data_IF_987405629869
#
_entry.id   IF_987405629869
#
_cell.length_a   1.000
_cell.length_b   1.000
_cell.length_c   1.000
_cell.angle_alpha   90.00
_cell.angle_beta   90.00
_cell.angle_gamma   90.00
#
_symmetry.space_group_name_H-M   'P 1'
#
loop_
_entity.id
_entity.type
_entity.pdbx_description
1 polymer ?
#
# COMPACT_ATOMS: atom_id res chain seq x y z
N UNK A 1 2.10 -12.84 -1.48
CA UNK A 1 2.86 -12.85 -0.43
C UNK A 1 3.58 -11.62 0.04
N UNK A 2 2.25 -10.66 0.08
CA UNK A 2 2.38 -9.35 0.06
C UNK A 2 1.97 -8.21 1.59
N UNK A 3 2.26 -9.16 2.38
CA UNK A 3 1.69 -8.33 3.35
C UNK A 3 1.68 -7.12 3.94
N UNK A 4 3.28 -6.36 3.97
CA UNK A 4 3.60 -5.24 4.20
C UNK A 4 3.77 -4.39 3.42
N UNK A 5 4.10 -4.66 2.37
CA UNK A 5 3.96 -3.92 0.86
C UNK A 5 2.04 -3.33 0.73
N UNK A 6 1.31 -4.03 0.74
CA UNK A 6 -0.42 -4.22 0.35
C UNK A 6 -1.01 -3.66 1.13
N UNK A 7 -0.53 -4.23 2.36
CA UNK A 7 -1.09 -3.16 3.61
C UNK A 7 -0.13 -1.85 4.02
N UNK A 8 0.73 -1.61 3.62
CA UNK A 8 1.49 -0.86 3.27
C UNK A 8 2.14 -0.29 5.13
N UNK A 9 2.77 -1.19 5.06
CA UNK A 9 3.00 -1.12 6.82
C UNK A 9 4.67 -0.83 6.84
N UNK A 10 4.36 0.81 7.32
CA UNK A 10 6.10 1.57 7.30
C UNK A 10 6.35 1.79 8.48
N UNK A 11 5.97 1.11 9.73
CA UNK A 11 6.35 1.37 11.11
C UNK A 11 6.16 -0.29 11.90
N UNK A 12 6.69 -0.46 11.88
CA UNK A 12 7.22 -1.38 13.22
C UNK A 12 6.42 -1.85 14.07
N UNK A 13 5.48 -1.11 14.42
CA UNK A 13 4.15 -1.23 15.55
C UNK A 13 3.29 -1.41 14.33
N UNK A 14 3.04 -1.00 13.39
CA UNK A 14 1.75 -1.39 12.47
C UNK A 14 2.37 -2.84 11.62
N UNK A 15 3.09 -2.86 11.50
CA UNK A 15 3.61 -4.19 11.24
C UNK A 15 3.70 -5.80 12.00
N UNK A 16 3.93 -5.28 13.35
CA UNK A 16 3.45 -6.53 14.54
C UNK A 16 2.03 -6.30 15.00
N UNK A 17 1.41 -5.51 15.30
CA UNK A 17 0.07 -5.07 15.31
C UNK A 17 -1.29 -5.58 14.11
N UNK A 18 -0.84 -6.31 12.86
CA UNK A 18 -1.34 -6.33 11.58
C UNK A 18 -1.77 -7.90 11.92
N UNK A 19 -3.16 -8.13 11.65
CA UNK A 19 -3.78 -9.38 11.33
C UNK A 19 -3.32 -10.37 10.16
N UNK A 20 -2.37 -11.57 10.61
CA UNK A 20 -2.28 -12.49 9.08
C UNK A 20 -3.25 -12.94 9.01
N UNK A 21 -4.67 -12.71 8.72
CA UNK A 21 -5.47 -13.57 7.89
C UNK A 21 -5.47 -14.47 6.79
N UNK A 22 -5.75 -15.39 6.69
CA UNK A 22 -5.61 -16.74 5.46
C UNK A 22 -4.24 -17.38 5.54
N UNK A 23 -3.17 -16.91 6.75
CA UNK A 23 -1.76 -17.24 6.94
C UNK A 23 -1.85 -18.45 7.71
N UNK A 24 -1.57 -19.81 7.30
CA UNK A 24 -1.74 -21.02 8.32
C UNK A 24 -0.44 -20.96 9.50
N UNK A 25 0.26 -20.80 9.11
CA UNK A 25 1.73 -19.94 9.88
C UNK A 25 1.81 -18.69 10.71
N UNK A 26 1.63 -18.99 12.01
CA UNK A 26 1.82 -18.01 13.34
C UNK A 26 3.21 -17.35 12.98
N UNK A 27 3.66 -15.94 12.92
CA UNK A 27 4.89 -16.16 13.45
C UNK A 27 4.62 -14.80 14.71
N UNK A 28 6.28 -15.59 15.40
CA UNK A 28 6.18 -14.85 17.03
C UNK A 28 6.66 -13.56 16.70
N UNK A 29 6.62 -12.77 17.62
CA UNK A 29 6.69 -11.36 17.61
C UNK A 29 8.73 -11.38 16.89
N UNK A 30 9.43 -12.38 17.96
CA UNK A 30 11.07 -11.66 17.80
C UNK A 30 10.67 -12.23 15.96
N UNK A 31 10.37 -13.12 15.29
CA UNK A 31 9.96 -13.53 14.24
C UNK A 31 10.11 -12.10 12.93
N UNK A 32 8.47 -11.68 13.63
CA UNK A 32 8.35 -10.32 12.66
C UNK A 32 9.09 -9.20 13.24
N UNK A 33 9.98 -9.01 14.15
CA UNK A 33 11.00 -8.01 14.24
C UNK A 33 12.19 -8.52 13.16
N UNK A 34 12.56 -9.97 12.71
CA UNK A 34 13.72 -10.38 12.25
C UNK A 34 13.53 -10.04 11.11
N UNK A 35 11.73 -10.03 10.00
CA UNK A 35 11.26 -9.82 9.58
C UNK A 35 12.09 -8.45 8.85
N UNK A 36 11.02 -7.94 9.72
CA UNK A 36 11.02 -6.09 9.76
C UNK A 36 12.42 -5.33 9.56
N UNK A 37 13.59 -5.83 10.20
CA UNK A 37 14.69 -5.30 9.97
C UNK A 37 15.36 -5.44 8.75
N UNK A 38 15.01 -6.43 7.97
CA UNK A 38 15.16 -6.60 6.54
C UNK A 38 14.66 -5.84 5.93
N UNK A 39 13.17 -5.45 5.58
CA UNK A 39 12.19 -4.74 5.33
C UNK A 39 12.71 -3.34 5.29
N UNK A 40 13.14 -2.91 6.50
CA UNK A 40 13.58 -1.72 6.83
C UNK A 40 14.81 -1.08 5.87
N UNK A 41 15.91 -2.05 6.20
CA UNK A 41 17.24 -1.80 5.07
C UNK A 41 16.90 -1.78 3.38
N UNK A 42 15.71 -2.46 3.19
CA UNK A 42 15.35 -2.65 2.19
C UNK A 42 15.03 -1.12 1.35
N UNK A 43 13.92 -0.70 2.36
CA UNK A 43 13.16 0.69 2.21
C UNK A 43 14.40 2.16 2.21
N UNK A 44 14.87 1.95 3.54
CA UNK A 44 16.37 2.87 3.08
C UNK A 44 17.27 2.76 1.81
N UNK A 45 17.76 1.28 1.77
CA UNK A 45 18.02 1.72 0.41
C UNK A 45 17.27 2.36 -0.77
N UNK A 46 16.24 1.68 -1.13
CA UNK A 46 15.31 1.93 -2.46
C UNK A 46 15.40 3.93 -1.66
N UNK A 47 14.72 4.54 -0.88
CA UNK A 47 14.54 5.89 -0.32
C UNK A 47 16.08 6.41 -1.05
N UNK A 48 17.60 6.13 -0.36
CA UNK A 48 18.16 6.59 -1.23
C UNK A 48 18.99 6.42 -2.40
N UNK A 49 18.17 6.03 -3.11
CA UNK A 49 18.29 5.41 -4.69
C UNK A 49 17.56 6.40 -5.07
N UNK A 50 16.53 7.15 -4.07
CA UNK A 50 15.17 7.86 -5.13
C UNK A 50 13.92 6.93 -5.43
N UNK A 51 14.53 5.82 -5.46
CA UNK A 51 13.08 4.39 -6.29
C UNK A 51 12.24 4.08 -4.96
N UNK A 52 11.18 4.38 -5.98
CA UNK A 52 9.74 3.34 -5.30
C UNK A 52 9.08 2.20 -5.71
N UNK A 53 8.66 1.55 -4.70
CA UNK A 53 7.93 -0.01 -5.38
C UNK A 53 6.44 0.69 -5.49
N UNK A 54 5.84 -0.02 -6.20
CA UNK A 54 4.67 0.17 -7.08
C UNK A 54 3.15 0.02 -6.36
N UNK A 55 3.70 -0.54 -4.92
CA UNK A 55 2.81 -0.25 -3.64
C UNK A 55 2.84 1.25 -3.23
N UNK A 56 4.09 1.84 -2.82
CA UNK A 56 3.90 2.93 -2.50
C UNK A 56 3.86 3.84 -3.80
N UNK A 57 4.21 3.74 -5.10
CA UNK A 57 3.08 4.35 -5.97
C UNK A 57 1.35 4.69 -5.70
N UNK A 58 1.21 3.49 -5.93
CA UNK A 58 -0.06 3.26 -5.91
C UNK A 58 -1.09 4.54 -4.11
N UNK A 59 0.17 4.14 -3.82
CA UNK A 59 -0.53 4.71 -2.01
C UNK A 59 -0.29 6.32 -2.53
N UNK A 60 0.68 6.69 -2.87
CA UNK A 60 1.49 8.08 -3.24
C UNK A 60 -0.14 9.18 -4.03
N UNK A 61 -0.52 7.96 -5.01
CA UNK A 61 -1.19 8.38 -5.60
C UNK A 61 -2.71 8.85 -4.95
N UNK A 62 -3.20 7.62 -4.13
CA UNK A 62 -4.38 7.87 -3.68
C UNK A 62 -4.49 8.93 -2.71
N UNK A 63 -3.06 9.29 -1.66
CA UNK A 63 -3.56 10.12 -0.66
C UNK A 63 -3.46 11.47 -1.70
N UNK A 64 -2.71 12.17 -2.82
CA UNK A 64 -2.35 13.02 -3.62
C UNK A 64 -4.22 13.36 -4.18
N UNK A 65 -4.80 12.23 -4.61
CA UNK A 65 -6.06 11.80 -5.14
C UNK A 65 -7.10 12.73 -4.13
N UNK A 66 -6.88 11.95 -2.90
CA UNK A 66 -7.60 12.40 -1.99
C UNK A 66 -7.54 14.21 -1.27
N UNK A 67 -6.48 14.08 -1.20
CA UNK A 67 -6.03 16.09 -0.69
C UNK A 67 -6.58 16.44 -2.11
N UNK A 68 -6.52 16.66 -3.41
CA UNK A 68 -7.14 16.93 -4.25
C UNK A 68 -8.74 17.12 -4.58
N UNK A 69 -9.60 16.12 -3.70
CA UNK A 69 -11.03 16.32 -3.38
C UNK A 69 -11.11 17.03 -2.41
N UNK A 70 -10.34 16.81 -1.12
CA UNK A 70 -10.55 17.94 -0.29
C UNK A 70 -10.45 19.45 -0.34
N UNK A 71 -9.41 19.40 -1.55
CA UNK A 71 -9.13 20.93 -1.96
C UNK A 71 -10.65 21.47 -3.11
N UNK A 72 -11.23 20.25 -3.35
CA UNK A 72 -12.80 20.92 -4.69
C UNK A 72 -12.29 20.87 -5.78
N UNK A 73 -10.99 20.10 -5.84
CA UNK A 73 -10.20 19.63 -7.15
C UNK A 73 -10.71 18.72 -8.12
N UNK A 74 -11.48 19.19 -9.22
CA UNK A 74 -12.05 18.03 -9.71
C UNK A 74 -11.03 16.51 -10.05
N UNK A 75 -11.31 15.24 -10.33
CA UNK A 75 -10.49 14.59 -10.67
C UNK A 75 -9.93 14.91 -12.26
N UNK A 76 -8.72 14.20 -12.41
CA UNK A 76 -8.12 14.13 -13.72
C UNK A 76 -8.85 13.45 -14.84
N UNK A 77 -10.26 12.50 -14.56
CA UNK A 77 -10.42 11.73 -15.34
C UNK A 77 -12.67 11.36 -14.78
N UNK A 78 -13.36 11.30 -15.36
CA UNK A 78 -14.41 11.03 -15.27
C UNK A 78 -15.01 9.59 -15.05
N UNK A 79 -14.46 8.51 -16.08
CA UNK A 79 -14.90 7.46 -16.35
C UNK A 79 -13.15 6.57 -15.94
N UNK A 80 -13.20 5.03 -15.33
CA UNK A 80 -12.07 4.71 -14.78
C UNK A 80 -12.56 3.30 -15.71
N UNK A 81 -11.95 2.66 -16.18
CA UNK A 81 -11.82 1.13 -16.78
C UNK A 81 -10.91 0.34 -16.37
N UNK A 82 -11.12 -0.47 -15.49
CA UNK A 82 -10.19 -1.89 -15.43
C UNK A 82 -10.83 -3.33 -15.61
N UNK A 83 -9.67 -3.93 -16.80
CA UNK A 83 -9.38 -4.93 -16.99
C UNK A 83 -8.77 -5.73 -16.11
N UNK A 84 -8.98 -7.02 -16.48
CA UNK A 84 -8.52 -8.26 -15.35
C UNK A 84 -8.85 -7.76 -13.91
N UNK A 85 -9.92 -7.23 -13.34
CA UNK A 85 -10.69 -6.95 -12.29
C UNK A 85 -10.10 -7.99 -11.32
N UNK A 86 -9.87 -9.19 -11.49
CA UNK A 86 -9.70 -9.99 -10.62
C UNK A 86 -8.30 -10.48 -10.14
N UNK A 87 -7.38 -9.47 -10.57
CA UNK A 87 -5.67 -9.75 -10.42
C UNK A 87 -5.32 -8.20 -9.79
N UNK A 88 -6.42 -7.73 -9.53
CA UNK A 88 -6.33 -5.91 -8.75
C UNK A 88 -6.11 -6.04 -7.12
N UNK A 89 -4.47 -5.90 -7.04
CA UNK A 89 -3.52 -5.72 -5.24
C UNK A 89 -4.54 -4.92 -4.92
N UNK A 90 -4.18 -4.77 -3.59
CA UNK A 90 -5.08 -4.19 -2.25
C UNK A 90 -4.84 -2.50 -2.73
N UNK A 91 -3.29 -2.44 -2.81
CA UNK A 91 -2.97 -0.76 -3.36
C UNK A 91 -3.46 -0.20 -4.20
N UNK A 92 -3.72 -1.03 -5.78
CA UNK A 92 -4.33 -0.88 -6.39
C UNK A 92 -6.19 -0.29 -6.36
N UNK A 93 -6.21 -1.45 -5.73
CA UNK A 93 -7.68 -0.89 -4.99
C UNK A 93 -7.94 0.29 -4.54
N UNK A 94 -7.23 0.36 -3.43
CA UNK A 94 -6.97 2.01 -2.84
C UNK A 94 -6.94 2.60 -3.15
N UNK A 95 -6.24 3.27 -4.26
CA UNK A 95 -5.91 3.95 -5.20
C UNK A 95 -7.49 4.07 -5.99
N UNK A 96 -7.97 3.03 -6.90
CA UNK A 96 -9.34 3.19 -7.57
C UNK A 96 -10.40 3.63 -6.70
N UNK A 97 -10.45 3.44 -5.42
CA UNK A 97 -11.63 3.46 -4.16
C UNK A 97 -11.27 5.51 -4.36
N UNK A 98 -10.09 5.98 -4.38
CA UNK A 98 -9.27 7.32 -3.63
C UNK A 98 -9.71 8.11 -5.43
N UNK A 99 -9.60 7.42 -6.26
CA UNK A 99 -10.06 7.85 -7.79
C UNK A 99 -11.71 8.35 -7.95
N UNK A 100 -12.43 7.43 -7.96
CA UNK A 100 -13.63 6.82 -8.49
C UNK A 100 -14.51 6.21 -7.20
N UNK A 101 -14.39 6.47 -5.85
CA UNK A 101 -15.11 5.89 -4.76
C UNK A 101 -17.00 6.49 -4.22
N UNK A 102 -16.81 7.80 -5.17
CA UNK A 102 -18.21 8.42 -4.46
C UNK A 102 -18.69 8.70 -5.95
N UNK A 103 -18.36 7.29 -6.92
CA UNK A 103 -19.84 7.68 -8.09
C UNK A 103 -20.33 6.36 -7.98
#
# INVERSE_FOLDING_TARGET
DDLVDAWQLDSWEAYRDVKRLGRKTRLSEAQRAALWSIFAVMRERLAKQGLIIYAALFTRLAAALTARRMAGVAPPFEHVVVDEAQDVSVAQLRFLAALAGDR
#
